data_IF_634121617099
#
_entry.id   IF_634121617099
#
_cell.length_a   1.000
_cell.length_b   1.000
_cell.length_c   1.000
_cell.angle_alpha   90.00
_cell.angle_beta   90.00
_cell.angle_gamma   90.00
#
_symmetry.space_group_name_H-M   'P 1'
#
loop_
_entity.id
_entity.type
_entity.pdbx_description
1 polymer ?
#
# COMPACT_ATOMS: atom_id res chain seq x y z
N UNK A 1 -19.54 7.61 -48.32
CA UNK A 1 -19.25 8.38 -47.52
C UNK A 1 -17.47 8.42 -47.00
N UNK A 2 -16.79 7.94 -47.50
CA UNK A 2 -16.04 8.77 -48.31
C UNK A 2 -14.79 9.44 -47.70
N UNK A 3 -13.47 8.16 -48.03
CA UNK A 3 -12.30 8.59 -47.20
C UNK A 3 -11.70 10.06 -47.14
N UNK A 4 -10.68 10.23 -46.26
CA UNK A 4 -9.31 11.50 -46.79
C UNK A 4 -8.85 11.52 -44.93
N UNK A 5 -7.62 11.24 -45.31
CA UNK A 5 -6.60 11.76 -44.43
C UNK A 5 -5.91 12.69 -45.54
N UNK A 6 -5.69 14.02 -44.44
CA UNK A 6 -4.53 14.08 -44.85
C UNK A 6 -2.74 14.81 -44.38
N UNK A 7 -2.18 14.22 -43.70
CA UNK A 7 -0.70 15.01 -44.06
C UNK A 7 -0.65 16.27 -43.99
N UNK A 8 0.95 16.20 -42.88
CA UNK A 8 2.16 17.09 -43.08
C UNK A 8 1.90 18.42 -43.83
N UNK A 9 2.51 19.76 -42.80
CA UNK A 9 3.39 20.92 -43.08
C UNK A 9 4.42 20.74 -43.08
N UNK A 10 5.27 20.73 -43.55
CA UNK A 10 6.85 21.37 -43.24
C UNK A 10 6.86 22.68 -43.57
N UNK A 11 7.62 23.40 -42.65
CA UNK A 11 8.11 24.44 -42.88
C UNK A 11 9.44 24.86 -42.47
N UNK A 12 10.11 25.37 -43.42
CA UNK A 12 11.61 25.56 -44.25
C UNK A 12 12.65 26.31 -43.48
N UNK A 13 13.86 25.42 -43.29
CA UNK A 13 15.33 26.43 -43.16
C UNK A 13 15.78 27.19 -44.02
N UNK A 14 16.49 28.42 -43.34
CA UNK A 14 17.49 28.99 -43.69
C UNK A 14 18.01 30.12 -42.73
N UNK A 15 18.87 30.48 -42.97
CA UNK A 15 20.09 30.55 -41.62
C UNK A 15 20.46 32.02 -40.92
N UNK A 16 21.69 32.09 -40.23
CA UNK A 16 23.06 32.71 -39.58
C UNK A 16 22.91 34.00 -38.65
N UNK A 17 23.35 34.04 -37.80
CA UNK A 17 24.37 34.65 -37.55
C UNK A 17 24.80 34.68 -36.15
N UNK A 18 26.19 34.16 -36.09
CA UNK A 18 26.92 34.42 -34.96
C UNK A 18 27.73 34.98 -33.94
N UNK A 19 27.42 35.38 -32.59
CA UNK A 19 28.06 36.57 -32.29
C UNK A 19 28.39 35.85 -30.13
N UNK A 20 29.95 35.06 -29.97
CA UNK A 20 30.31 35.66 -29.09
C UNK A 20 30.11 35.08 -27.46
N UNK A 21 31.33 34.29 -27.25
CA UNK A 21 31.40 33.98 -25.68
C UNK A 21 31.39 35.02 -24.84
N UNK A 22 30.97 34.08 -23.19
CA UNK A 22 31.74 34.32 -22.19
C UNK A 22 31.76 33.30 -21.25
N UNK A 23 33.04 32.73 -20.43
CA UNK A 23 33.53 31.60 -19.85
C UNK A 23 32.14 31.82 -18.62
N UNK A 24 31.60 30.36 -18.29
CA UNK A 24 31.85 30.17 -16.79
C UNK A 24 32.39 29.35 -16.35
N UNK A 25 33.70 29.80 -15.34
CA UNK A 25 34.87 29.26 -14.70
C UNK A 25 33.74 28.76 -13.37
N UNK A 26 33.46 27.59 -13.73
CA UNK A 26 33.31 26.70 -12.42
C UNK A 26 34.17 25.75 -11.97
N UNK A 27 35.54 26.16 -10.73
CA UNK A 27 36.08 25.29 -9.70
C UNK A 27 35.39 24.13 -9.33
N UNK A 28 35.29 22.77 -9.63
CA UNK A 28 35.09 21.65 -9.05
C UNK A 28 35.30 20.67 -9.61
N UNK A 29 36.47 19.87 -8.97
CA UNK A 29 36.87 18.97 -10.13
C UNK A 29 35.96 17.70 -9.45
N UNK A 30 36.58 16.28 -10.35
CA UNK A 30 35.03 15.57 -10.76
C UNK A 30 35.34 14.90 -9.51
N UNK A 31 35.50 15.17 -8.37
CA UNK A 31 35.28 14.40 -6.84
C UNK A 31 33.87 15.30 -6.36
N UNK A 32 33.98 16.47 -6.71
CA UNK A 32 32.74 16.65 -6.27
C UNK A 32 31.37 17.37 -7.09
N UNK A 33 31.73 16.84 -8.73
CA UNK A 33 30.41 16.27 -9.51
C UNK A 33 29.96 15.24 -8.60
N UNK A 34 31.22 13.94 -8.39
CA UNK A 34 30.65 12.52 -7.76
C UNK A 34 29.86 12.67 -6.40
N UNK A 35 30.36 13.42 -5.71
CA UNK A 35 29.74 14.23 -4.14
C UNK A 35 28.58 14.66 -4.66
N UNK A 36 28.05 15.51 -5.37
CA UNK A 36 27.02 15.93 -5.79
C UNK A 36 25.93 14.80 -6.67
N UNK A 37 26.51 13.76 -7.45
CA UNK A 37 25.89 12.65 -7.91
C UNK A 37 25.31 11.38 -6.69
N UNK A 38 26.44 11.64 -5.73
CA UNK A 38 25.83 10.53 -4.16
C UNK A 38 24.61 11.40 -3.87
N UNK A 39 24.98 12.55 -3.61
CA UNK A 39 23.83 13.41 -2.79
C UNK A 39 22.52 13.31 -3.23
N UNK A 40 22.15 13.72 -4.80
CA UNK A 40 21.28 13.35 -5.52
C UNK A 40 21.10 11.97 -5.63
N UNK A 41 21.78 10.94 -5.66
CA UNK A 41 20.97 9.80 -5.69
C UNK A 41 20.54 8.91 -4.62
N UNK A 42 20.82 9.86 -3.04
CA UNK A 42 20.73 9.27 -1.69
C UNK A 42 19.42 10.26 -1.15
N UNK A 43 18.67 10.54 -1.83
CA UNK A 43 16.93 10.76 -1.65
C UNK A 43 16.30 9.48 -1.76
N UNK A 44 16.16 8.71 -0.17
CA UNK A 44 16.15 7.75 -0.05
C UNK A 44 14.40 7.19 -0.38
N UNK A 45 14.63 6.22 -1.20
CA UNK A 45 12.96 5.44 -1.46
C UNK A 45 12.37 4.89 0.34
N UNK A 46 11.31 5.27 -0.14
CA UNK A 46 10.35 5.29 1.31
C UNK A 46 9.85 4.27 1.48
N UNK A 47 10.14 3.59 2.51
CA UNK A 47 9.13 2.09 2.72
C UNK A 47 7.89 2.39 2.80
N UNK A 48 7.22 1.93 1.93
CA UNK A 48 5.47 1.44 1.63
C UNK A 48 5.30 1.11 2.98
N UNK A 49 4.60 1.78 3.76
CA UNK A 49 3.50 0.92 4.56
C UNK A 49 2.16 0.82 4.14
N UNK A 50 1.71 -0.22 4.58
CA UNK A 50 0.32 -0.73 4.01
C UNK A 50 -0.57 -0.81 5.39
N UNK A 51 -1.80 -0.24 5.22
CA UNK A 51 -2.71 -0.80 6.39
C UNK A 51 -4.00 -1.32 5.93
N UNK A 52 -5.10 -2.34 6.75
CA UNK A 52 -6.37 -1.93 6.78
C UNK A 52 -6.82 -1.48 7.54
N UNK A 53 -8.02 -0.70 7.79
CA UNK A 53 -8.58 0.11 8.89
C UNK A 53 -10.19 0.18 8.27
N UNK A 54 -10.64 -0.92 9.10
CA UNK A 54 -12.30 -0.80 9.45
C UNK A 54 -12.77 0.62 10.16
N UNK A 55 -13.03 2.18 9.30
CA UNK A 55 -13.80 3.01 9.96
C UNK A 55 -15.59 2.94 10.08
N UNK A 56 -16.04 2.66 11.18
CA UNK A 56 -17.37 2.16 11.30
C UNK A 56 -18.03 3.06 11.04
N UNK A 57 -18.07 4.46 10.62
CA UNK A 57 -18.75 5.84 9.79
C UNK A 57 -18.04 6.89 9.36
N UNK A 58 -18.18 7.37 8.25
CA UNK A 58 -17.77 8.92 8.13
C UNK A 58 -19.55 9.37 7.94
N UNK A 59 -19.94 9.24 9.31
CA UNK A 59 -21.43 10.25 9.21
C UNK A 59 -20.75 11.50 9.61
N UNK A 60 -21.61 12.29 8.57
CA UNK A 60 -21.53 14.08 9.10
C UNK A 60 -20.96 14.66 9.85
N UNK A 61 -21.46 13.92 11.29
CA UNK A 61 -21.27 14.71 12.14
C UNK A 61 -20.24 14.41 13.05
N UNK A 62 -19.38 13.21 12.57
CA UNK A 62 -17.57 13.25 12.82
C UNK A 62 -16.73 14.11 12.19
N UNK A 63 -17.35 14.88 11.11
CA UNK A 63 -16.18 15.63 10.49
C UNK A 63 -15.78 17.02 10.96
N UNK A 64 -17.20 17.19 12.02
CA UNK A 64 -17.15 18.68 12.30
C UNK A 64 -16.84 18.05 13.64
N UNK A 65 -16.42 17.38 14.22
CA UNK A 65 -15.51 17.29 15.80
C UNK A 65 -14.03 17.33 15.66
N UNK A 66 -13.85 18.12 16.38
CA UNK A 66 -12.03 18.94 15.65
C UNK A 66 -11.11 17.54 16.59
N UNK A 67 -11.82 17.06 17.94
CA UNK A 67 -11.10 15.59 17.94
C UNK A 67 -11.36 14.79 16.97
N UNK A 68 -12.14 14.02 15.90
CA UNK A 68 -11.48 13.33 15.46
C UNK A 68 -10.87 13.21 13.95
N UNK A 69 -11.06 14.44 13.57
CA UNK A 69 -10.23 15.24 12.66
C UNK A 69 -8.75 14.79 12.77
N UNK A 70 -8.14 14.88 14.01
CA UNK A 70 -6.84 14.63 14.10
C UNK A 70 -6.11 13.51 13.80
N UNK A 71 -7.06 12.34 14.43
CA UNK A 71 -6.93 10.86 14.29
C UNK A 71 -6.73 10.51 12.87
N UNK A 72 -7.93 10.88 12.28
CA UNK A 72 -8.08 10.38 10.80
C UNK A 72 -7.02 11.35 9.71
N UNK A 73 -6.68 12.63 9.92
CA UNK A 73 -6.07 12.89 9.52
C UNK A 73 -4.48 12.60 9.37
N UNK A 74 -3.68 11.55 10.35
CA UNK A 74 -2.62 10.85 10.32
C UNK A 74 -2.07 10.11 10.12
N UNK A 75 -3.07 9.03 9.51
CA UNK A 75 -2.93 7.91 8.48
C UNK A 75 -2.11 8.55 6.65
N UNK A 76 -1.22 9.34 6.97
CA UNK A 76 -0.64 9.87 5.88
C UNK A 76 0.01 9.20 4.95
N UNK A 77 -0.46 8.65 3.76
CA UNK A 77 0.22 8.28 1.98
C UNK A 77 1.33 10.11 2.08
N UNK A 78 2.53 9.82 2.33
CA UNK A 78 3.23 10.67 2.09
C UNK A 78 3.72 10.40 0.65
N UNK A 79 3.06 11.78 0.06
CA UNK A 79 3.63 11.65 -1.55
C UNK A 79 3.81 13.08 -1.48
N UNK A 80 4.68 13.93 -1.06
CA UNK A 80 4.78 15.23 -0.72
C UNK A 80 5.90 15.82 -1.93
N UNK A 81 5.97 15.71 -3.40
CA UNK A 81 6.68 16.76 -4.10
C UNK A 81 7.63 16.73 -5.14
N UNK A 82 7.59 16.32 -5.84
CA UNK A 82 7.91 16.93 -7.58
C UNK A 82 9.59 17.04 -7.66
N UNK A 83 9.82 16.23 -8.58
CA UNK A 83 10.93 16.41 -10.02
C UNK A 83 10.55 16.53 -11.17
N UNK A 84 10.56 17.85 -12.00
CA UNK A 84 10.99 17.86 -13.29
C UNK A 84 11.79 17.04 -14.10
N UNK A 85 10.68 16.35 -15.16
CA UNK A 85 11.25 15.52 -16.36
C UNK A 85 12.99 15.82 -16.26
N UNK A 86 13.94 14.83 -16.13
CA UNK A 86 15.50 14.71 -16.67
C UNK A 86 16.08 13.59 -17.01
N UNK A 87 15.41 12.93 -18.53
CA UNK A 87 15.56 12.19 -18.51
C UNK A 87 17.75 11.36 -17.97
N UNK A 88 17.36 9.67 -17.87
CA UNK A 88 18.17 8.91 -18.28
C UNK A 88 17.92 8.00 -17.23
N UNK A 89 17.16 6.65 -18.02
CA UNK A 89 17.73 5.27 -17.82
C UNK A 89 17.82 4.98 -16.15
N UNK A 90 16.61 5.08 -15.26
CA UNK A 90 16.17 4.31 -14.07
C UNK A 90 14.73 3.65 -14.79
N UNK A 91 14.83 2.56 -15.18
CA UNK A 91 14.05 1.34 -14.91
C UNK A 91 13.52 1.43 -13.21
N UNK A 92 13.20 2.24 -13.05
CA UNK A 92 12.55 1.39 -11.75
C UNK A 92 11.66 0.50 -11.82
N UNK A 93 11.62 -0.42 -11.52
CA UNK A 93 11.41 -1.58 -11.75
C UNK A 93 9.86 -1.21 -10.61
N UNK A 94 8.93 -1.41 -10.89
CA UNK A 94 7.76 -1.01 -10.43
C UNK A 94 7.66 -2.44 -9.98
N UNK A 95 7.47 -2.43 -8.73
CA UNK A 95 6.71 -3.52 -8.29
C UNK A 95 5.13 -3.47 -8.50
N UNK A 96 4.27 -4.64 -9.49
CA UNK A 96 3.18 -4.30 -9.39
C UNK A 96 2.20 -4.85 -8.55
N UNK A 97 2.04 -4.14 -7.93
CA UNK A 97 1.38 -5.03 -6.24
C UNK A 97 -0.29 -4.80 -6.78
N UNK A 98 -0.84 -5.98 -6.38
CA UNK A 98 -2.41 -5.65 -6.32
C UNK A 98 -3.18 -5.71 -4.96
N UNK A 99 -3.77 -5.03 -4.43
CA UNK A 99 -4.25 -5.44 -3.61
C UNK A 99 -5.92 -5.43 -3.28
N UNK A 100 -6.40 -6.07 -2.81
CA UNK A 100 -7.52 -6.73 -2.69
C UNK A 100 -8.24 -6.72 -1.23
N UNK A 101 -8.94 -6.18 -0.87
CA UNK A 101 -9.91 -5.42 0.38
C UNK A 101 -10.68 -6.42 0.44
N UNK A 102 -10.75 -7.02 1.76
CA UNK A 102 -12.37 -7.61 1.99
C UNK A 102 -12.98 -7.15 3.22
N UNK A 103 -14.19 -6.99 3.38
CA UNK A 103 -15.26 -6.79 5.14
C UNK A 103 -15.98 -7.54 4.69
N UNK A 104 -15.47 -8.71 5.33
CA UNK A 104 -16.60 -9.96 5.49
C UNK A 104 -17.76 -9.96 5.87
N UNK A 105 -18.73 -9.95 5.29
CA UNK A 105 -19.98 -10.78 6.43
C UNK A 105 -19.83 -11.70 7.62
N UNK A 106 -19.77 -11.11 8.51
CA UNK A 106 -19.71 -11.92 9.82
C UNK A 106 -20.07 -13.22 9.41
N UNK A 107 -21.26 -13.76 9.08
CA UNK A 107 -22.02 -14.83 8.91
C UNK A 107 -21.67 -15.38 8.07
N UNK A 108 -20.98 -14.58 7.11
CA UNK A 108 -20.62 -15.61 5.75
C UNK A 108 -18.67 -15.81 5.77
N UNK A 109 -18.32 -15.27 6.73
CA UNK A 109 -16.82 -15.14 7.29
C UNK A 109 -16.40 -16.13 6.09
N UNK A 110 -16.35 -17.54 6.69
CA UNK A 110 -15.82 -18.67 5.89
C UNK A 110 -16.36 -18.68 4.47
N UNK A 111 -17.28 -18.43 3.94
CA UNK A 111 -17.35 -18.75 2.62
C UNK A 111 -16.85 -17.19 1.56
N UNK A 112 -17.02 -16.02 2.17
CA UNK A 112 -16.33 -15.28 1.40
C UNK A 112 -14.49 -15.30 1.48
N UNK A 113 -14.39 -15.50 2.59
CA UNK A 113 -12.61 -15.76 2.65
C UNK A 113 -12.49 -17.04 1.65
N UNK A 114 -13.01 -18.08 1.86
CA UNK A 114 -12.62 -18.96 0.41
C UNK A 114 -12.63 -18.42 -0.48
N UNK A 115 -13.42 -17.93 -1.25
CA UNK A 115 -13.63 -17.10 -2.76
C UNK A 115 -12.81 -16.04 -2.56
N UNK A 116 -12.18 -15.60 -1.86
CA UNK A 116 -10.58 -14.43 -2.07
C UNK A 116 -9.59 -15.58 -3.06
N UNK A 117 -9.70 -17.47 -3.31
CA UNK A 117 -9.04 -17.92 -3.86
C UNK A 117 -9.01 -17.55 -5.09
N UNK A 118 -10.67 -18.20 -5.26
CA UNK A 118 -11.25 -17.51 -6.87
C UNK A 118 -10.64 -16.39 -7.54
N UNK A 119 -10.67 -15.30 -6.24
CA UNK A 119 -10.07 -14.31 -6.73
C UNK A 119 -9.07 -14.10 -7.38
N UNK A 120 -8.07 -15.15 -6.14
CA UNK A 120 -6.70 -15.32 -6.88
C UNK A 120 -6.04 -15.85 -7.94
N UNK A 121 -7.25 -16.24 -8.73
CA UNK A 121 -7.22 -17.50 -9.74
C UNK A 121 -7.56 -16.58 -11.39
N UNK A 122 -8.38 -15.40 -11.17
CA UNK A 122 -8.84 -14.29 -11.95
C UNK A 122 -7.44 -13.50 -12.00
N UNK A 123 -6.96 -12.89 -10.87
CA UNK A 123 -5.72 -12.00 -10.90
C UNK A 123 -4.47 -12.12 -11.75
N UNK A 124 -4.46 -14.11 -11.47
CA UNK A 124 -2.98 -14.22 -12.63
C UNK A 124 -3.74 -14.82 -13.71
N UNK A 125 -5.43 -15.06 -13.96
CA UNK A 125 -5.37 -14.61 -15.52
C UNK A 125 -5.46 -14.10 -16.28
N UNK A 126 -5.86 -12.90 -15.51
CA UNK A 126 -6.51 -11.14 -16.47
C UNK A 126 -4.62 -10.28 -16.00
N UNK A 127 -4.42 -10.62 -15.09
CA UNK A 127 -3.29 -9.90 -15.21
C UNK A 127 -1.89 -10.23 -15.20
N UNK A 128 -1.06 -11.63 -15.37
CA UNK A 128 -0.33 -12.03 -15.27
C UNK A 128 0.51 -12.13 -14.12
N UNK A 129 0.13 -11.46 -12.63
CA UNK A 129 0.91 -11.54 -11.37
C UNK A 129 0.70 -12.37 -10.24
N UNK A 130 1.23 -12.79 -9.58
CA UNK A 130 1.05 -13.18 -8.40
C UNK A 130 1.08 -12.86 -6.95
N UNK A 131 2.03 -11.56 -7.24
CA UNK A 131 2.57 -10.56 -6.15
C UNK A 131 1.18 -9.80 -5.82
N UNK A 132 0.36 -10.19 -4.80
CA UNK A 132 -1.27 -10.00 -4.21
C UNK A 132 -1.06 -9.73 -3.28
N UNK A 133 -1.63 -9.25 -2.31
CA UNK A 133 -1.72 -8.24 -0.87
C UNK A 133 -3.33 -8.22 -0.41
N UNK A 134 -4.02 -9.26 0.17
CA UNK A 134 -5.51 -9.30 0.80
C UNK A 134 -5.27 -8.96 1.93
N UNK A 135 -5.93 -7.64 2.30
CA UNK A 135 -6.50 -6.90 3.51
C UNK A 135 -7.92 -6.84 4.05
N UNK A 136 -8.02 -6.66 5.11
CA UNK A 136 -9.35 -6.01 5.65
C UNK A 136 -9.73 -6.98 7.60
N UNK A 137 -10.96 -6.24 7.30
CA UNK A 137 -11.88 -7.16 8.59
C UNK A 137 -12.29 -8.39 7.84
N UNK A 138 -11.87 -9.44 7.81
CA UNK A 138 -12.00 -10.86 7.13
C UNK A 138 -12.97 -11.38 8.15
N UNK A 139 -13.52 -10.54 9.58
CA UNK A 139 -14.18 -11.53 10.85
C UNK A 139 -13.64 -13.05 10.71
N UNK A 140 -12.42 -13.25 10.77
CA UNK A 140 -11.48 -14.65 10.55
C UNK A 140 -11.19 -15.15 11.95
N UNK A 141 -12.22 -15.14 12.60
CA UNK A 141 -11.96 -15.68 14.16
C UNK A 141 -13.04 -15.93 15.00
N UNK A 142 -12.96 -16.62 16.03
CA UNK A 142 -13.95 -16.17 17.24
C UNK A 142 -15.01 -17.15 16.82
N UNK A 143 -16.39 -16.94 16.71
CA UNK A 143 -17.52 -17.30 16.79
C UNK A 143 -17.84 -17.51 14.68
N UNK A 144 -17.23 -16.52 14.36
CA UNK A 144 -17.42 -16.53 12.79
C UNK A 144 -16.40 -17.28 11.79
N UNK A 145 -15.14 -17.79 12.44
CA UNK A 145 -14.51 -18.95 11.64
C UNK A 145 -13.89 -19.52 12.57
N UNK A 146 -14.13 -20.90 13.07
CA UNK A 146 -13.79 -21.65 13.94
C UNK A 146 -12.70 -22.52 13.42
N UNK A 147 -11.54 -23.13 14.25
CA UNK A 147 -10.91 -23.55 14.48
C UNK A 147 -10.93 -24.87 13.25
N UNK A 148 -12.25 -25.70 13.31
CA UNK A 148 -13.01 -26.58 12.26
C UNK A 148 -12.90 -26.32 11.13
N UNK A 149 -13.01 -25.10 10.78
CA UNK A 149 -13.51 -24.35 9.62
C UNK A 149 -12.03 -24.10 8.42
N UNK A 150 -11.39 -23.24 8.63
CA UNK A 150 -10.30 -23.40 8.43
C UNK A 150 -9.57 -24.24 7.60
N UNK A 151 -10.14 -25.76 7.24
CA UNK A 151 -9.35 -26.76 6.50
C UNK A 151 -10.24 -26.53 5.48
N UNK A 152 -11.39 -25.64 5.21
CA UNK A 152 -11.89 -25.81 4.26
C UNK A 152 -12.14 -24.28 3.11
N UNK A 153 -11.28 -23.72 3.67
CA UNK A 153 -10.75 -22.14 3.18
C UNK A 153 -9.58 -22.55 2.76
N UNK A 154 -9.42 -22.42 1.07
CA UNK A 154 -8.35 -22.63 0.53
C UNK A 154 -7.41 -21.38 0.70
N UNK A 155 -7.96 -20.20 0.74
CA UNK A 155 -6.94 -19.30 1.15
C UNK A 155 -5.84 -19.57 2.13
N UNK A 156 -5.98 -20.66 3.12
CA UNK A 156 -5.72 -20.89 4.47
C UNK A 156 -4.61 -21.89 4.38
N UNK A 157 -5.66 -23.02 3.44
CA UNK A 157 -5.17 -24.42 3.77
C UNK A 157 -4.16 -24.98 2.59
N UNK A 158 -3.92 -23.37 1.75
CA UNK A 158 -2.69 -24.03 0.47
C UNK A 158 -1.61 -22.77 0.40
N UNK A 159 -0.31 -23.23 0.63
CA UNK A 159 0.97 -22.98 1.16
C UNK A 159 1.19 -21.96 0.05
N UNK A 160 0.92 -21.54 -1.15
CA UNK A 160 0.73 -20.22 -1.57
C UNK A 160 1.00 -19.03 -1.27
N UNK A 161 -0.32 -19.12 -0.26
CA UNK A 161 -0.47 -17.73 0.73
C UNK A 161 0.37 -17.73 1.98
N UNK A 162 0.65 -16.40 2.71
CA UNK A 162 1.34 -16.70 3.76
C UNK A 162 0.34 -15.56 4.77
N UNK A 163 -0.29 -15.93 5.36
CA UNK A 163 -0.78 -15.18 6.72
C UNK A 163 0.00 -14.52 7.50
N UNK A 164 -0.03 -12.98 7.65
CA UNK A 164 0.79 -11.98 8.27
C UNK A 164 0.52 -11.37 10.05
N UNK A 165 -1.04 -11.74 10.17
CA UNK A 165 -1.56 -11.55 11.12
C UNK A 165 -1.77 -13.10 11.90
N UNK A 166 -1.42 -13.23 12.69
CA UNK A 166 -1.46 -14.84 13.30
C UNK A 166 -3.29 -14.62 13.61
N UNK A 167 -3.46 -16.02 14.52
CA UNK A 167 -4.74 -16.20 14.73
C UNK A 167 -4.95 -16.04 16.42
N UNK A 168 -3.44 -15.57 16.99
CA UNK A 168 -3.55 -15.35 18.34
C UNK A 168 -3.56 -13.87 18.28
N UNK A 169 -3.82 -12.81 17.61
CA UNK A 169 -3.41 -11.56 17.51
C UNK A 169 -5.29 -11.38 17.87
N UNK A 170 -4.97 -9.80 19.24
CA UNK A 170 -6.56 -9.57 18.98
C UNK A 170 -6.34 -8.08 18.32
N UNK A 171 -7.44 -8.15 17.01
CA UNK A 171 -7.51 -7.28 16.12
C UNK A 171 -8.72 -5.78 16.84
N UNK A 172 -9.03 -6.24 17.97
CA UNK A 172 -10.17 -5.65 18.57
C UNK A 172 -9.59 -4.43 19.54
N UNK A 173 -10.76 -3.69 19.72
CA UNK A 173 -10.52 -2.27 20.64
C UNK A 173 -11.36 -2.94 21.53
N UNK A 174 -12.48 -3.30 21.29
CA UNK A 174 -13.83 -3.97 22.05
C UNK A 174 -13.03 -5.23 23.06
N UNK A 175 -14.04 -5.90 24.42
CA UNK A 175 -13.91 -6.74 25.51
C UNK A 175 -13.68 -8.00 24.79
N UNK A 176 -13.38 -8.27 23.20
CA UNK A 176 -12.75 -9.48 22.55
C UNK A 176 -11.97 -9.74 22.59
N UNK A 177 -10.94 -10.63 22.64
CA UNK A 177 -9.78 -11.07 22.08
C UNK A 177 -9.51 -12.32 20.57
N UNK A 178 -9.85 -11.36 19.55
CA UNK A 178 -10.18 -11.61 18.04
C UNK A 178 -8.94 -11.62 16.77
N UNK A 179 -8.47 -12.01 16.30
CA UNK A 179 -8.21 -12.19 15.17
C UNK A 179 -8.90 -11.62 13.57
N UNK A 180 -9.74 -10.19 14.02
CA UNK A 180 -10.66 -10.42 12.90
C UNK A 180 -9.87 -9.30 11.60
N UNK A 181 -9.11 -8.75 11.61
CA UNK A 181 -8.44 -8.31 10.36
C UNK A 181 -7.67 -8.90 10.21
N UNK A 182 -7.00 -9.01 9.03
CA UNK A 182 -6.07 -9.80 8.17
C UNK A 182 -4.48 -9.31 7.50
N UNK A 183 -3.81 -9.84 7.13
CA UNK A 183 -2.81 -9.16 5.50
C UNK A 183 -2.36 -10.68 5.47
N UNK A 184 -3.04 -10.68 4.02
CA UNK A 184 -2.33 -12.26 3.41
C UNK A 184 -1.59 -11.77 1.88
N UNK A 185 -0.66 -12.46 2.01
CA UNK A 185 0.07 -11.98 0.84
C UNK A 185 0.29 -13.41 0.03
N UNK A 186 0.46 -13.61 -1.16
CA UNK A 186 1.15 -14.67 -2.04
C UNK A 186 2.10 -13.44 -3.44
N UNK A 187 3.19 -14.60 -3.67
CA UNK A 187 4.08 -13.91 -4.86
C UNK A 187 5.42 -14.01 -4.15
N UNK A 188 6.49 -14.22 -5.07
CA UNK A 188 7.81 -14.68 -4.39
C UNK A 188 8.43 -13.43 -4.10
N UNK A 189 7.95 -12.49 -5.65
CA UNK A 189 8.73 -10.90 -5.46
C UNK A 189 8.09 -9.95 -4.24
N UNK A 190 6.79 -9.60 -3.85
CA UNK A 190 6.08 -9.15 -3.06
C UNK A 190 6.82 -10.27 -1.87
N UNK A 191 6.48 -11.19 -1.11
CA UNK A 191 6.82 -12.03 0.21
C UNK A 191 8.74 -11.22 0.53
N UNK A 192 9.78 -11.38 -0.41
CA UNK A 192 10.88 -10.96 -0.09
C UNK A 192 10.93 -9.21 -0.25
N UNK A 193 10.12 -8.59 -0.52
CA UNK A 193 9.89 -7.39 -0.41
C UNK A 193 9.48 -7.00 1.31
N UNK A 194 8.70 -7.92 1.80
CA UNK A 194 8.40 -7.76 3.28
C UNK A 194 9.49 -7.48 4.19
N UNK A 195 9.34 -6.19 5.18
CA UNK A 195 10.00 -5.92 5.89
C UNK A 195 10.10 -7.47 7.05
N UNK A 196 11.24 -7.58 7.92
CA UNK A 196 11.01 -8.71 8.57
C UNK A 196 10.31 -8.47 9.70
N UNK A 197 8.87 -9.33 10.31
CA UNK A 197 8.19 -9.05 12.05
C UNK A 197 8.09 -7.71 11.53
N UNK A 198 7.26 -7.07 10.37
CA UNK A 198 6.99 -6.15 10.30
C UNK A 198 5.25 -5.99 10.42
N UNK A 199 4.61 -6.80 10.36
CA UNK A 199 2.90 -7.39 10.36
C UNK A 199 2.77 -7.12 11.84
N UNK A 200 2.25 -6.23 12.08
CA UNK A 200 1.39 -6.33 13.65
C UNK A 200 0.21 -5.73 13.62
N UNK A 201 -0.45 -5.50 15.10
CA UNK A 201 -1.46 -4.61 14.97
C UNK A 201 -0.92 -3.45 15.72
N UNK A 202 -1.40 -2.29 15.12
CA UNK A 202 -1.00 -1.19 15.67
C UNK A 202 -2.20 -0.65 16.77
N UNK A 203 -2.16 -0.57 18.21
CA UNK A 203 -3.08 -0.37 19.01
C UNK A 203 -2.80 1.35 19.41
N UNK A 204 -3.64 1.76 18.74
CA UNK A 204 -3.89 3.10 18.85
C UNK A 204 -4.67 3.83 20.15
N UNK A 205 -4.81 3.15 21.01
CA UNK A 205 -5.65 3.29 22.19
C UNK A 205 -4.58 3.24 23.34
N UNK A 206 -3.55 2.62 23.10
CA UNK A 206 -2.43 2.25 23.90
C UNK A 206 -1.08 3.51 23.40
N UNK A 207 -1.11 3.79 21.93
CA UNK A 207 0.23 4.68 21.51
C UNK A 207 -0.75 6.50 21.96
N UNK A 208 -1.60 6.64 21.88
CA UNK A 208 -2.47 8.09 22.41
C UNK A 208 -2.96 7.77 23.65
N UNK A 209 -3.00 7.53 24.35
CA UNK A 209 -3.31 7.04 25.68
C UNK A 209 -4.66 7.38 26.18
N UNK A 210 -5.75 6.88 24.89
CA UNK A 210 -6.85 6.73 25.31
C UNK A 210 -7.73 6.03 26.03
N UNK A 211 -8.61 6.62 27.06
CA UNK A 211 -9.59 5.91 27.37
C UNK A 211 -10.63 4.96 26.46
N UNK A 212 -11.07 3.70 27.02
CA UNK A 212 -12.05 2.80 26.11
C UNK A 212 -13.07 3.53 25.80
N UNK A 213 -13.43 5.00 26.02
CA UNK A 213 -14.93 5.81 25.49
C UNK A 213 -14.01 6.13 24.05
N UNK A 214 -13.21 6.50 24.52
CA UNK A 214 -12.14 7.66 23.25
C UNK A 214 -11.62 6.48 22.21
N UNK A 215 -11.17 5.55 22.30
CA UNK A 215 -10.92 4.20 21.82
C UNK A 215 -12.20 3.98 20.84
N UNK A 216 -13.79 3.52 21.78
CA UNK A 216 -14.48 2.93 20.73
C UNK A 216 -14.62 4.29 20.21
N UNK A 217 -14.90 5.50 20.41
CA UNK A 217 -15.45 6.81 19.53
C UNK A 217 -14.78 6.73 18.19
N UNK A 218 -13.29 5.89 17.92
CA UNK A 218 -12.94 5.93 16.71
C UNK A 218 -12.95 5.13 16.00
N UNK A 219 -12.71 4.15 16.62
CA UNK A 219 -13.17 2.13 15.67
C UNK A 219 -12.98 0.92 17.12
N UNK A 220 -14.09 0.36 16.79
CA UNK A 220 -13.93 -1.04 17.37
C UNK A 220 -13.13 -2.15 17.20
N UNK A 221 -12.64 -1.80 16.16
CA UNK A 221 -11.56 -2.30 15.59
C UNK A 221 -9.83 -1.75 15.18
N UNK A 222 -8.76 -2.28 15.97
CA UNK A 222 -6.93 -2.28 15.56
C UNK A 222 -6.91 -2.10 14.14
N UNK A 223 -5.82 -1.03 13.35
CA UNK A 223 -5.54 -1.19 12.08
C UNK A 223 -4.31 -2.90 12.35
N UNK A 224 -4.31 -3.10 11.26
CA UNK A 224 -3.49 -3.86 10.67
C UNK A 224 -2.71 -3.66 9.74
N UNK A 225 -1.01 -3.73 10.48
CA UNK A 225 0.07 -2.84 9.53
C UNK A 225 0.88 -4.15 9.15
N UNK A 226 1.37 -3.62 7.75
CA UNK A 226 3.21 -4.27 7.41
C UNK A 226 3.83 -3.76 6.60
N UNK A 227 5.19 -3.25 6.71
CA UNK A 227 6.35 -2.49 5.93
C UNK A 227 6.76 -3.47 4.80
N UNK A 228 6.46 -2.91 3.63
CA UNK A 228 7.47 -3.41 2.39
C UNK A 228 9.33 -2.66 2.75
N UNK A 229 10.04 -3.14 2.18
CA UNK A 229 11.18 -2.81 2.16
C UNK A 229 11.13 -2.06 0.76
N UNK A 230 12.46 -0.31 0.96
CA UNK A 230 12.85 0.15 0.15
C UNK A 230 14.04 -0.62 -0.49
N UNK A 231 13.52 -0.43 -1.89
CA UNK A 231 14.83 -0.71 -2.97
C UNK A 231 15.23 0.02 -3.36
#
# INVERSE_FOLDING_TARGET
>A
MGWCDPLQVRAHARPCLSLYDRPLRAMGGPLTLLAALWALGAAGAQALRIGAFNIQSFGDSKVSDPGCGGVIAQVRLGARGGVAAGLLGLICAAMELVLIPLHAAPHQAVAEIDALYDVYLDVIDKWGTDDILFLGDFNADCKYVRAQDWPAIRLRSSEVFKWLIPDSADTTVGNSDCAYDRIVVCGSRLRKSLKHQSATVHDFQEEFGLDQTQALAISDHFPVEVTLKSH
#
